data_IF_755936104597
#
_entry.id   IF_755936104597
#
_cell.length_a   1.000
_cell.length_b   1.000
_cell.length_c   1.000
_cell.angle_alpha   90.00
_cell.angle_beta   90.00
_cell.angle_gamma   90.00
#
_symmetry.space_group_name_H-M   'P 1'
#
loop_
_entity.id
_entity.type
_entity.pdbx_description
1 polymer ?
#
# COMPACT_ATOMS: atom_id res chain seq x y z
N UNK A 1 -7.83 17.88 -9.91
CA UNK A 1 -7.89 16.88 -8.98
C UNK A 1 -6.48 16.45 -9.35
N UNK A 2 -5.26 16.35 -8.10
CA UNK A 2 -3.93 15.86 -8.44
C UNK A 2 -4.19 14.48 -8.06
N UNK A 3 -3.91 13.31 -8.32
CA UNK A 3 -3.26 12.07 -8.37
C UNK A 3 -2.24 11.85 -8.29
N UNK A 4 -1.53 10.86 -7.24
CA UNK A 4 -0.97 10.98 -6.26
C UNK A 4 0.23 8.96 -6.79
N UNK A 5 0.96 8.93 -7.39
CA UNK A 5 1.38 7.22 -7.82
C UNK A 5 2.55 7.94 -7.76
N UNK A 6 3.13 6.19 -7.92
CA UNK A 6 4.94 5.99 -8.10
C UNK A 6 4.27 5.82 -9.63
N UNK A 7 5.54 5.34 -10.37
CA UNK A 7 6.53 5.90 -11.56
C UNK A 7 6.40 4.38 -12.19
N UNK A 8 5.61 3.60 -12.15
CA UNK A 8 5.53 1.85 -12.56
C UNK A 8 4.67 2.16 -13.97
N UNK A 9 5.41 1.53 -14.85
CA UNK A 9 5.47 1.32 -15.97
C UNK A 9 3.60 0.92 -16.44
N UNK A 10 3.09 0.61 -15.62
CA UNK A 10 1.39 0.26 -15.85
C UNK A 10 1.19 1.92 -15.46
N UNK A 11 1.09 2.75 -14.81
CA UNK A 11 0.99 4.19 -14.31
C UNK A 11 1.35 4.97 -15.34
N UNK A 12 2.30 4.41 -16.33
CA UNK A 12 2.72 4.98 -17.55
C UNK A 12 1.73 4.42 -19.10
N UNK A 13 1.38 3.29 -18.93
CA UNK A 13 1.08 3.32 -19.86
C UNK A 13 -0.32 4.23 -20.97
N UNK A 14 -0.22 4.15 -21.77
CA UNK A 14 -1.26 5.28 -23.09
C UNK A 14 -2.53 5.12 -22.75
N UNK A 15 -3.43 3.91 -22.22
CA UNK A 15 -4.81 3.71 -21.63
C UNK A 15 -4.79 4.86 -20.08
N UNK A 16 -3.98 4.47 -19.51
CA UNK A 16 -3.75 5.15 -17.89
C UNK A 16 -3.49 6.69 -18.52
N UNK A 17 -3.21 7.25 -19.08
CA UNK A 17 -2.30 8.58 -19.47
C UNK A 17 -3.93 8.92 -20.25
N UNK A 18 -4.81 8.57 -20.95
CA UNK A 18 -6.01 8.80 -21.67
C UNK A 18 -7.04 9.28 -20.76
N UNK A 19 -6.91 7.90 -19.57
CA UNK A 19 -7.97 8.21 -18.92
C UNK A 19 -7.81 9.05 -18.03
N UNK A 20 -6.72 9.07 -17.28
CA UNK A 20 -6.09 10.64 -16.45
C UNK A 20 -6.39 12.02 -17.51
N UNK A 21 -6.50 12.44 -18.50
CA UNK A 21 -6.58 13.71 -19.37
C UNK A 21 -7.94 13.32 -19.99
N UNK A 22 -8.57 12.66 -19.90
CA UNK A 22 -10.20 13.09 -19.89
C UNK A 22 -10.98 13.05 -18.48
N UNK A 23 -10.44 12.55 -17.34
CA UNK A 23 -10.98 13.36 -16.27
C UNK A 23 -10.12 14.26 -15.51
N UNK A 24 -8.96 14.94 -16.82
CA UNK A 24 -8.51 16.50 -16.30
C UNK A 24 -8.13 16.45 -14.75
N UNK A 25 -7.34 15.23 -14.58
CA UNK A 25 -6.58 14.84 -13.51
C UNK A 25 -5.02 14.69 -13.83
N UNK A 26 -4.39 15.32 -12.50
CA UNK A 26 -2.67 15.83 -13.10
C UNK A 26 -1.92 14.56 -12.20
N UNK A 27 -1.34 13.79 -13.00
CA UNK A 27 -0.58 12.67 -12.12
C UNK A 27 0.73 13.37 -11.50
N UNK A 28 1.07 13.06 -10.12
CA UNK A 28 2.39 13.19 -10.20
C UNK A 28 3.09 12.17 -8.67
N UNK A 29 4.53 12.05 -9.10
CA UNK A 29 5.27 10.69 -8.48
C UNK A 29 5.56 11.31 -6.69
N UNK A 30 4.44 11.16 -5.96
CA UNK A 30 4.66 11.62 -4.84
C UNK A 30 3.97 10.17 -3.77
N UNK A 31 4.56 9.77 -2.84
CA UNK A 31 4.39 8.16 -2.25
C UNK A 31 4.27 8.87 -1.02
N UNK A 32 4.69 10.10 -0.66
CA UNK A 32 4.86 10.58 0.69
C UNK A 32 3.51 10.20 1.81
N UNK A 33 2.21 10.50 1.06
CA UNK A 33 0.57 10.11 1.78
C UNK A 33 0.72 8.47 2.16
N UNK A 34 1.13 7.68 1.27
CA UNK A 34 1.04 5.81 1.36
C UNK A 34 1.59 5.32 2.37
N UNK A 35 2.85 6.09 2.44
CA UNK A 35 3.91 5.64 3.36
C UNK A 35 3.70 5.69 4.73
N UNK A 36 2.73 6.15 5.68
CA UNK A 36 2.25 5.92 6.83
C UNK A 36 1.21 4.92 7.02
N UNK A 37 0.12 4.75 5.97
CA UNK A 37 -0.55 3.43 5.52
C UNK A 37 0.24 2.25 5.64
N UNK A 38 0.89 2.09 4.67
CA UNK A 38 1.78 0.90 4.58
C UNK A 38 2.52 0.54 6.16
N UNK A 39 3.12 1.71 6.97
CA UNK A 39 3.85 1.62 8.18
C UNK A 39 2.86 0.68 9.11
N UNK A 40 1.57 1.67 9.12
CA UNK A 40 0.62 0.86 10.05
C UNK A 40 0.13 -0.08 9.64
N UNK A 41 -0.40 -1.16 8.48
CA UNK A 41 -0.48 -2.19 8.23
C UNK A 41 0.47 -3.37 8.08
N UNK A 42 1.58 -3.00 7.97
CA UNK A 42 3.06 -4.09 8.43
C UNK A 42 3.55 -4.06 9.99
N UNK A 43 3.27 -2.74 10.66
CA UNK A 43 3.04 -3.38 12.27
C UNK A 43 1.74 -3.94 12.48
N UNK A 44 0.51 -4.19 12.31
CA UNK A 44 -0.90 -5.23 12.68
C UNK A 44 -0.20 -6.30 12.00
N UNK A 45 0.46 -6.66 11.08
CA UNK A 45 0.62 -7.72 10.06
C UNK A 45 1.70 -8.37 11.07
N UNK A 46 2.63 -7.76 11.32
CA UNK A 46 3.58 -8.06 12.30
C UNK A 46 3.27 -8.44 13.52
N UNK A 47 2.14 -7.91 14.02
CA UNK A 47 1.75 -7.77 15.61
C UNK A 47 0.84 -9.77 15.21
N UNK A 48 -0.28 -9.60 14.60
CA UNK A 48 -0.58 -10.96 14.39
C UNK A 48 0.01 -11.56 14.39
N UNK A 49 1.18 -11.99 13.33
CA UNK A 49 2.25 -13.15 13.40
C UNK A 49 2.61 -13.17 14.78
N UNK A 50 3.08 -12.59 14.80
CA UNK A 50 3.45 -12.20 16.72
C UNK A 50 2.96 -13.19 17.44
N UNK A 51 1.30 -12.85 17.78
CA UNK A 51 0.24 -13.67 18.72
C UNK A 51 -0.12 -14.93 17.74
N UNK A 52 -0.06 -15.17 16.79
CA UNK A 52 -0.17 -16.72 16.36
C UNK A 52 1.04 -17.69 16.77
N UNK A 53 2.37 -17.18 16.55
CA UNK A 53 3.19 -17.30 16.71
C UNK A 53 3.21 -18.15 18.56
N UNK A 54 3.22 -16.71 19.11
CA UNK A 54 3.46 -17.09 20.69
C UNK A 54 2.52 -17.73 21.43
N UNK A 55 1.08 -17.20 20.85
CA UNK A 55 -0.41 -18.20 21.11
C UNK A 55 -0.19 -19.81 20.83
N UNK A 56 0.60 -20.13 19.73
CA UNK A 56 0.70 -21.55 19.32
C UNK A 56 1.62 -22.21 20.36
N UNK A 57 2.52 -21.51 21.14
CA UNK A 57 3.81 -21.88 22.22
C UNK A 57 3.19 -22.06 23.70
N UNK A 58 2.41 -21.78 23.73
CA UNK A 58 1.18 -21.70 24.69
C UNK A 58 0.30 -23.02 24.95
N UNK A 59 -0.32 -23.09 23.79
CA UNK A 59 -1.14 -24.79 24.04
C UNK A 59 -0.36 -26.25 24.01
N UNK A 60 0.92 -25.82 23.80
CA UNK A 60 1.72 -27.11 24.00
C UNK A 60 2.78 -27.08 25.36
N UNK A 61 2.34 -26.34 26.57
CA UNK A 61 3.19 -26.38 27.47
C UNK A 61 1.73 -26.68 29.30
N UNK A 62 0.49 -27.13 28.29
CA UNK A 62 -0.09 -27.86 29.66
C UNK A 62 -0.54 -29.14 29.47
#
# INVERSE_FOLDING_TARGET
MRLRQDNDPKHKSKLWQNYLRKKRTRWSPDLNHIKPVCNELDRRVKAKIFDFYCGKNMEGFF
#
